data_IF_293425456486
#
_entry.id   IF_293425456486
#
_cell.length_a   1.000
_cell.length_b   1.000
_cell.length_c   1.000
_cell.angle_alpha   90.00
_cell.angle_beta   90.00
_cell.angle_gamma   90.00
#
_symmetry.space_group_name_H-M   'P 1'
#
loop_
_entity.id
_entity.type
_entity.pdbx_description
1 polymer ?
#
# COMPACT_ATOMS: atom_id res chain seq x y z
N UNK A 1 -7.89 -14.96 -8.24
CA UNK A 1 -6.71 -13.62 -8.23
C UNK A 1 -5.45 -14.65 -7.42
N UNK A 2 -4.38 -13.97 -7.64
CA UNK A 2 -3.53 -14.29 -7.53
C UNK A 2 -2.42 -13.23 -7.20
N UNK A 3 -1.98 -12.98 -5.69
CA UNK A 3 -1.34 -11.52 -5.43
C UNK A 3 0.38 -11.91 -6.00
N UNK A 4 0.70 -10.78 -6.26
CA UNK A 4 2.20 -10.65 -6.24
C UNK A 4 3.27 -10.53 -5.42
N UNK A 5 3.90 -9.92 -5.37
CA UNK A 5 5.18 -9.36 -3.74
C UNK A 5 4.89 -7.83 -3.83
N UNK A 6 4.80 -7.56 -2.79
CA UNK A 6 4.51 -5.97 -1.92
C UNK A 6 5.69 -5.56 -2.59
N UNK A 7 5.48 -3.91 -3.33
CA UNK A 7 6.98 -3.39 -3.33
C UNK A 7 6.73 -2.16 -2.75
N UNK A 8 7.70 -1.91 -2.22
CA UNK A 8 8.08 -0.84 -0.56
C UNK A 8 8.96 -0.09 -1.63
N UNK A 9 8.21 1.30 -1.24
CA UNK A 9 9.41 2.66 -2.04
C UNK A 9 11.02 2.34 -1.75
N UNK A 10 11.80 3.36 -1.77
CA UNK A 10 12.95 3.26 -1.37
C UNK A 10 13.16 3.84 -0.15
N UNK A 11 13.47 3.25 1.36
CA UNK A 11 13.64 3.99 2.52
C UNK A 11 14.45 5.09 2.70
N UNK A 12 14.21 5.89 3.38
CA UNK A 12 15.23 6.85 4.17
C UNK A 12 15.90 6.59 5.08
N UNK A 13 17.12 5.97 5.36
CA UNK A 13 18.22 5.90 6.79
C UNK A 13 18.15 7.05 7.81
N UNK A 14 17.90 6.87 8.70
CA UNK A 14 17.80 7.79 9.76
C UNK A 14 18.50 7.31 11.15
N UNK A 15 18.97 8.24 11.43
CA UNK A 15 19.95 7.57 12.73
C UNK A 15 19.46 7.80 13.69
N UNK A 16 18.87 7.79 14.75
CA UNK A 16 18.21 8.41 15.70
C UNK A 16 19.20 6.82 16.99
N UNK A 17 19.39 8.75 18.43
CA UNK A 17 20.10 8.31 19.54
C UNK A 17 19.86 6.59 20.09
N UNK A 18 18.82 6.33 20.19
CA UNK A 18 18.72 5.42 20.54
C UNK A 18 18.46 3.87 19.90
N UNK A 19 19.08 3.99 19.00
CA UNK A 19 19.19 3.22 17.94
C UNK A 19 20.79 2.72 17.80
N UNK A 20 21.38 1.38 17.60
CA UNK A 20 22.48 1.28 17.17
C UNK A 20 23.16 1.33 15.95
N UNK A 21 22.06 0.86 15.29
CA UNK A 21 22.13 1.05 13.44
C UNK A 21 21.26 2.19 13.16
N UNK A 22 21.55 2.83 11.92
CA UNK A 22 20.75 3.68 10.76
C UNK A 22 19.69 2.71 10.77
N UNK A 23 17.92 3.31 10.65
CA UNK A 23 16.80 2.70 10.68
C UNK A 23 16.41 3.17 9.48
N UNK A 24 16.57 2.23 8.67
CA UNK A 24 15.61 2.59 7.29
C UNK A 24 13.74 2.81 7.49
N UNK A 25 13.44 4.12 7.24
CA UNK A 25 11.94 4.27 7.37
C UNK A 25 11.21 5.43 6.34
N UNK A 26 10.06 5.28 6.54
CA UNK A 26 9.27 6.05 5.39
C UNK A 26 9.07 7.30 6.18
N UNK A 27 9.30 8.66 5.65
CA UNK A 27 8.99 9.95 5.81
C UNK A 27 8.47 9.89 4.94
N UNK A 28 7.58 11.32 5.39
CA UNK A 28 6.62 12.01 4.12
C UNK A 28 5.42 11.08 3.59
N UNK A 29 4.76 10.38 4.10
CA UNK A 29 4.26 9.04 3.34
C UNK A 29 4.92 8.48 1.99
N UNK A 30 4.64 7.04 2.49
CA UNK A 30 4.59 6.49 1.63
C UNK A 30 3.76 4.99 0.59
N UNK A 31 3.70 4.59 -0.62
CA UNK A 31 3.23 3.88 -1.70
C UNK A 31 3.75 2.63 -1.72
N UNK A 32 2.97 1.89 -0.87
CA UNK A 32 3.13 0.37 -1.09
C UNK A 32 2.53 -0.28 -2.26
N UNK A 33 2.92 -0.80 -3.03
CA UNK A 33 2.22 -1.12 -4.41
C UNK A 33 2.63 -2.62 -4.05
N UNK A 34 1.27 -3.66 -4.27
CA UNK A 34 0.93 -4.75 -4.47
C UNK A 34 0.39 -5.25 -5.55
N UNK A 35 0.95 -6.05 -6.34
CA UNK A 35 0.27 -6.29 -7.51
C UNK A 35 -0.32 -7.71 -7.47
N UNK A 36 -1.64 -7.86 -8.23
CA UNK A 36 -2.29 -8.93 -8.51
C UNK A 36 -2.78 -8.90 -9.45
N UNK A 37 -3.51 -10.14 -9.76
CA UNK A 37 -3.98 -10.63 -11.62
C UNK A 37 -5.69 -11.05 -10.86
N UNK A 38 -6.33 -10.73 -11.90
CA UNK A 38 -7.74 -11.48 -11.67
C UNK A 38 -7.85 -11.95 -12.99
N UNK A 39 -8.95 -12.79 -13.22
CA UNK A 39 -9.47 -13.71 -14.23
C UNK A 39 -9.68 -12.48 -15.49
N UNK A 40 -9.31 -13.01 -16.77
CA UNK A 40 -10.02 -12.06 -18.42
C UNK A 40 -11.17 -11.84 -18.03
N UNK A 41 -12.12 -13.10 -17.80
CA UNK A 41 -13.21 -13.11 -17.56
C UNK A 41 -14.39 -12.41 -16.25
N UNK A 42 -13.59 -12.01 -15.80
CA UNK A 42 -13.98 -11.40 -14.40
C UNK A 42 -14.64 -10.25 -14.66
N UNK A 43 -15.93 -10.26 -13.84
CA UNK A 43 -16.91 -8.72 -14.33
C UNK A 43 -17.47 -8.87 -13.22
N UNK A 44 -18.02 -7.31 -12.72
CA UNK A 44 -18.43 -6.72 -11.78
C UNK A 44 -17.76 -6.18 -10.13
N UNK A 45 -17.95 -6.02 -8.85
CA UNK A 45 -17.93 -5.75 -7.61
C UNK A 45 -16.78 -6.71 -6.93
N UNK A 46 -15.60 -6.58 -7.18
CA UNK A 46 -14.28 -7.17 -6.10
C UNK A 46 -14.08 -6.10 -5.15
N UNK A 47 -14.39 -6.82 -3.70
CA UNK A 47 -13.98 -6.33 -2.64
C UNK A 47 -12.34 -6.47 -2.27
N UNK A 48 -11.51 -5.65 -2.18
CA UNK A 48 -10.17 -6.61 -1.73
C UNK A 48 -9.55 -5.96 -0.59
N UNK A 49 -9.35 -6.60 0.35
CA UNK A 49 -9.46 -6.60 1.58
C UNK A 49 -7.93 -6.96 2.44
N UNK A 50 -7.12 -5.97 3.23
CA UNK A 50 -6.00 -6.31 3.78
C UNK A 50 -5.72 -6.14 5.10
N UNK A 51 -4.13 -6.10 5.67
CA UNK A 51 -3.59 -5.60 6.27
C UNK A 51 -2.93 -5.57 6.74
N UNK A 52 -2.63 -3.97 6.92
CA UNK A 52 -1.24 -3.23 6.88
C UNK A 52 -0.87 -3.55 8.19
N UNK A 53 0.45 -4.26 8.85
CA UNK A 53 1.26 -4.23 9.79
C UNK A 53 2.21 -3.17 9.76
N UNK A 54 2.20 -2.01 10.49
CA UNK A 54 2.90 -1.15 10.47
C UNK A 54 3.29 -0.91 12.07
N UNK A 55 4.73 -0.10 12.36
CA UNK A 55 5.16 0.30 13.17
C UNK A 55 5.87 2.10 13.41
N UNK A 56 5.35 2.65 13.66
CA UNK A 56 5.81 4.23 13.96
C UNK A 56 6.60 4.62 15.22
N UNK A 57 7.64 4.98 14.75
CA UNK A 57 8.66 5.66 15.75
C UNK A 57 8.78 7.56 16.07
N UNK A 58 9.06 7.87 16.88
CA UNK A 58 9.15 9.52 17.24
C UNK A 58 10.84 9.10 17.56
N UNK A 59 11.18 10.85 17.75
CA UNK A 59 12.70 11.13 18.11
C UNK A 59 12.76 10.50 19.22
N UNK A 60 12.03 10.08 20.47
CA UNK A 60 12.25 9.24 21.83
C UNK A 60 12.61 7.71 21.68
N UNK A 61 11.67 6.88 20.64
CA UNK A 61 11.36 5.75 20.83
C UNK A 61 10.14 5.63 20.05
N UNK A 62 10.56 3.80 19.54
CA UNK A 62 9.69 3.14 18.46
C UNK A 62 8.31 3.03 19.38
N UNK A 63 7.26 2.73 18.88
CA UNK A 63 6.11 2.52 19.85
C UNK A 63 5.42 0.95 19.06
N UNK A 64 4.47 0.31 20.04
CA UNK A 64 4.27 -1.45 19.57
C UNK A 64 3.39 -1.33 18.19
N UNK A 65 4.06 -1.90 17.46
CA UNK A 65 3.40 -2.25 16.15
C UNK A 65 1.82 -2.16 15.94
N UNK A 66 1.10 -1.99 15.12
CA UNK A 66 -0.14 -1.87 15.01
C UNK A 66 -0.44 -2.50 13.79
N UNK A 67 -2.26 -3.39 13.77
CA UNK A 67 -2.56 -4.19 12.84
C UNK A 67 -3.56 -2.79 12.29
N UNK A 68 -3.54 -2.26 11.06
CA UNK A 68 -4.51 -0.96 10.46
C UNK A 68 -5.30 -1.91 9.03
N UNK A 69 -6.62 -2.33 9.10
CA UNK A 69 -7.50 -2.57 8.69
C UNK A 69 -7.58 -1.86 6.77
N UNK A 70 -7.10 -2.70 5.98
CA UNK A 70 -7.21 -1.95 4.07
C UNK A 70 -8.24 -2.83 3.47
N UNK A 71 -9.12 -1.84 2.96
CA UNK A 71 -10.50 -2.35 1.94
C UNK A 71 -10.32 -1.23 0.79
N UNK A 72 -10.59 -1.67 -0.28
CA UNK A 72 -10.98 -1.43 -1.70
C UNK A 72 -11.92 -2.04 -2.08
N UNK A 73 -12.66 -1.33 -3.24
CA UNK A 73 -13.49 -1.69 -4.15
C UNK A 73 -13.33 -1.21 -5.35
N UNK A 74 -13.14 -2.39 -6.33
CA UNK A 74 -12.81 -2.33 -7.59
C UNK A 74 -14.35 -2.88 -8.21
N UNK A 75 -14.73 -1.88 -9.30
CA UNK A 75 -15.65 -2.41 -10.15
C UNK A 75 -14.59 -2.83 -11.49
N UNK A 76 -15.33 -4.28 -12.03
CA UNK A 76 -14.53 -4.60 -12.69
C UNK A 76 -15.58 -4.84 -14.14
N UNK A 77 -15.19 -4.29 -15.01
CA UNK A 77 -15.68 -3.71 -16.40
C UNK A 77 -15.26 -4.43 -17.68
N UNK A 78 -16.17 -5.36 -18.07
CA UNK A 78 -14.94 -5.78 -19.50
C UNK A 78 -14.91 -4.91 -20.56
N UNK A 79 -13.77 -5.03 -21.21
CA UNK A 79 -12.99 -4.30 -21.99
C UNK A 79 -13.63 -3.20 -23.37
N UNK A 80 -15.47 -3.28 -23.05
CA UNK A 80 -16.04 -2.46 -24.17
C UNK A 80 -16.39 -0.94 -23.82
N UNK A 81 -15.80 -0.80 -22.69
CA UNK A 81 -16.14 0.75 -22.24
C UNK A 81 -14.81 1.47 -22.64
N UNK A 82 -15.09 2.91 -23.14
CA UNK A 82 -13.78 3.97 -23.59
C UNK A 82 -13.62 4.42 -22.26
N UNK A 83 -12.23 4.68 -22.48
CA UNK A 83 -11.71 5.43 -21.28
C UNK A 83 -12.50 6.76 -20.52
N UNK A 84 -12.45 6.67 -19.07
CA UNK A 84 -13.00 7.82 -18.89
C UNK A 84 -12.63 9.21 -19.19
N UNK A 85 -12.61 9.75 -19.91
CA UNK A 85 -12.88 11.36 -19.75
C UNK A 85 -12.12 12.42 -18.49
N UNK A 86 -11.08 12.54 -17.98
CA UNK A 86 -10.40 13.55 -17.26
C UNK A 86 -11.33 14.52 -16.97
N UNK A 87 -12.45 14.63 -15.60
CA UNK A 87 -12.69 15.84 -15.39
C UNK A 87 -12.17 17.15 -15.07
N UNK A 88 -11.10 18.02 -16.12
CA UNK A 88 -9.98 19.69 -15.50
C UNK A 88 -11.74 20.35 -15.38
N UNK A 89 -11.27 20.54 -13.96
CA UNK A 89 -12.03 21.66 -13.61
C UNK A 89 -11.13 22.75 -13.50
#
# INVERSE_FOLDING_TARGET
MIWGKPQYPTPTEVTEWYANDPLPVFQNGAVIEVPFTIDKTATGTLTIGGTLRAQACDHEQCYPPRKIPVSATLQITSESSPPPKNRQY
#
